data_IF_338079966589
#
_entry.id   IF_338079966589
#
_cell.length_a   1.000
_cell.length_b   1.000
_cell.length_c   1.000
_cell.angle_alpha   90.00
_cell.angle_beta   90.00
_cell.angle_gamma   90.00
#
_symmetry.space_group_name_H-M   'P 1'
#
loop_
_entity.id
_entity.type
_entity.pdbx_description
1 polymer ?
#
# COMPACT_ATOMS: atom_id res chain seq x y z
N UNK A 1 3.27 -21.10 -24.71
CA UNK A 1 2.86 -21.30 -22.84
C UNK A 1 2.16 -20.12 -22.79
N UNK A 2 1.08 -20.81 -22.25
CA UNK A 2 -0.12 -19.61 -21.68
C UNK A 2 0.71 -18.22 -20.59
N UNK A 3 0.07 -17.33 -20.56
CA UNK A 3 1.02 -15.86 -19.98
C UNK A 3 -0.01 -15.85 -18.81
N UNK A 4 0.24 -15.16 -17.93
CA UNK A 4 -0.22 -14.85 -17.07
C UNK A 4 0.95 -12.98 -16.79
N UNK A 5 -0.23 -12.00 -16.82
CA UNK A 5 -0.10 -10.63 -16.86
C UNK A 5 -0.25 -10.30 -15.41
N UNK A 6 0.44 -9.46 -14.81
CA UNK A 6 0.40 -8.82 -13.40
C UNK A 6 0.20 -7.38 -14.09
N UNK A 7 -1.08 -6.89 -13.93
CA UNK A 7 -1.57 -5.53 -14.21
C UNK A 7 -1.54 -4.72 -12.75
N UNK A 8 -0.18 -4.16 -12.24
CA UNK A 8 0.06 -3.03 -11.23
C UNK A 8 0.35 -1.75 -11.33
N UNK A 9 0.29 -0.96 -10.54
CA UNK A 9 1.46 0.16 -10.21
C UNK A 9 2.49 0.33 -10.36
N UNK A 10 3.67 0.57 -11.53
CA UNK A 10 5.11 0.41 -11.42
C UNK A 10 5.04 2.09 -11.15
N UNK A 11 5.71 2.18 -10.03
CA UNK A 11 6.31 3.62 -9.95
C UNK A 11 7.96 3.37 -9.11
N UNK A 12 8.75 4.07 -10.21
CA UNK A 12 10.14 3.88 -9.57
C UNK A 12 10.43 4.88 -8.37
N UNK A 13 9.02 5.56 -7.93
CA UNK A 13 9.18 6.36 -6.82
C UNK A 13 8.73 6.25 -6.18
N UNK A 14 8.32 4.89 -5.52
CA UNK A 14 7.40 4.28 -4.75
C UNK A 14 8.03 2.77 -4.44
N UNK A 15 8.61 2.54 -3.83
CA UNK A 15 9.05 1.52 -3.44
C UNK A 15 7.88 0.77 -2.99
N UNK A 16 6.83 0.88 -2.35
CA UNK A 16 6.06 0.14 -2.11
C UNK A 16 4.75 -0.10 -3.43
N UNK A 17 5.10 0.31 -4.05
CA UNK A 17 4.10 0.19 -5.69
C UNK A 17 5.20 -0.99 -6.17
N UNK A 18 6.45 -0.68 -6.73
CA UNK A 18 7.80 -1.82 -6.99
C UNK A 18 7.47 -3.11 -6.39
N UNK A 19 7.46 -3.10 -5.37
CA UNK A 19 7.31 -4.23 -4.69
C UNK A 19 5.71 -5.48 -4.39
N UNK A 20 5.31 -4.48 -4.69
CA UNK A 20 3.44 -5.46 -4.45
C UNK A 20 2.91 -6.27 -5.19
N UNK A 21 3.82 -6.49 -6.78
CA UNK A 21 3.37 -7.44 -7.65
C UNK A 21 3.85 -9.18 -6.85
N UNK A 22 2.70 -9.83 -6.94
CA UNK A 22 2.94 -11.59 -6.41
C UNK A 22 4.15 -12.13 -7.42
N UNK A 23 4.17 -11.78 -8.80
CA UNK A 23 4.87 -12.40 -9.57
C UNK A 23 6.69 -12.37 -9.17
N UNK A 24 7.01 -11.19 -8.03
CA UNK A 24 8.58 -11.48 -7.30
C UNK A 24 8.48 -12.47 -6.39
N UNK A 25 7.47 -12.87 -6.01
CA UNK A 25 7.56 -13.93 -4.61
C UNK A 25 7.46 -15.32 -5.17
N UNK A 26 6.15 -15.85 -5.84
CA UNK A 26 5.19 -16.59 -6.43
C UNK A 26 6.08 -17.08 -7.87
N UNK A 27 6.25 -18.62 -8.11
CA UNK A 27 6.84 -19.38 -9.21
C UNK A 27 5.61 -19.57 -9.86
N UNK A 28 5.04 -19.42 -11.08
CA UNK A 28 4.36 -20.28 -11.82
C UNK A 28 4.61 -21.17 -12.98
N UNK A 29 4.79 -22.09 -12.27
CA UNK A 29 5.88 -23.06 -13.22
C UNK A 29 4.34 -23.75 -14.80
N UNK A 30 5.30 -23.38 -15.95
CA UNK A 30 4.48 -23.38 -16.81
C UNK A 30 4.10 -21.95 -17.96
N UNK A 31 4.08 -21.32 -17.19
CA UNK A 31 3.60 -19.70 -17.33
C UNK A 31 4.88 -19.21 -17.90
N UNK A 32 4.54 -17.98 -18.76
CA UNK A 32 5.35 -16.97 -18.86
C UNK A 32 4.76 -15.77 -17.99
N UNK A 33 5.59 -15.73 -17.22
CA UNK A 33 5.04 -14.40 -15.90
C UNK A 33 5.43 -13.11 -16.48
N UNK A 34 4.43 -11.88 -17.05
CA UNK A 34 5.41 -10.33 -17.14
C UNK A 34 4.18 -9.81 -15.87
N UNK A 35 4.91 -8.32 -15.54
CA UNK A 35 4.10 -7.55 -15.19
C UNK A 35 4.25 -6.00 -15.44
N UNK A 36 2.89 -5.75 -16.06
CA UNK A 36 2.57 -4.08 -16.82
C UNK A 36 1.75 -3.39 -16.11
N UNK A 37 1.84 -2.21 -16.24
CA UNK A 37 1.54 -0.84 -15.33
C UNK A 37 0.47 -0.76 -15.46
N UNK A 38 -0.68 -0.85 -14.85
CA UNK A 38 -2.19 -0.60 -15.07
C UNK A 38 -2.35 0.68 -15.88
N UNK A 39 -1.54 1.68 -15.64
CA UNK A 39 -1.55 3.53 -16.55
C UNK A 39 -1.34 2.89 -17.94
N UNK A 40 -0.77 2.04 -18.39
CA UNK A 40 -0.14 2.16 -19.96
C UNK A 40 -0.44 0.86 -21.01
N UNK A 41 -0.88 0.22 -19.83
CA UNK A 41 -0.66 -1.52 -20.69
C UNK A 41 -2.16 -1.40 -21.82
N UNK A 42 -1.83 -1.66 -22.41
CA UNK A 42 -3.20 -1.81 -23.71
C UNK A 42 -3.19 -3.07 -23.56
N UNK A 43 -4.92 -2.65 -23.73
CA UNK A 43 -6.05 -4.22 -23.55
C UNK A 43 -5.84 -5.12 -24.59
N UNK A 44 -5.32 -4.86 -25.58
CA UNK A 44 -5.35 -5.60 -26.56
C UNK A 44 -4.36 -6.17 -27.14
N UNK A 45 -3.18 -6.21 -25.98
CA UNK A 45 -1.98 -7.26 -26.23
C UNK A 45 -2.19 -8.31 -25.27
N UNK A 46 -3.00 -8.16 -24.35
CA UNK A 46 -3.22 -9.02 -23.02
C UNK A 46 -4.61 -9.68 -23.20
N UNK A 47 -5.18 -10.01 -24.09
CA UNK A 47 -6.85 -10.14 -24.23
C UNK A 47 -7.28 -11.77 -24.10
N UNK A 48 -5.93 -12.63 -24.38
CA UNK A 48 -5.81 -13.73 -23.94
C UNK A 48 -5.24 -14.57 -22.68
N UNK A 49 -4.56 -14.18 -22.50
CA UNK A 49 -4.18 -14.10 -21.18
C UNK A 49 -4.51 -14.22 -19.91
N UNK A 50 -4.25 -15.09 -18.83
CA UNK A 50 -4.43 -14.73 -17.51
C UNK A 50 -4.14 -13.55 -17.25
N UNK A 51 -4.91 -12.81 -15.83
CA UNK A 51 -5.13 -11.62 -16.10
C UNK A 51 -4.22 -11.84 -13.77
N UNK A 52 -3.88 -10.75 -13.33
CA UNK A 52 -3.70 -10.19 -11.92
C UNK A 52 -3.87 -8.85 -11.67
N UNK A 53 -4.51 -8.30 -11.53
CA UNK A 53 -5.23 -7.15 -10.81
C UNK A 53 -4.53 -6.76 -9.63
N UNK A 54 -3.48 -6.69 -8.78
CA UNK A 54 -2.85 -6.93 -7.73
C UNK A 54 -1.95 -5.73 -6.81
N UNK A 55 -1.76 -6.16 -5.93
CA UNK A 55 -0.46 -5.38 -5.11
C UNK A 55 -0.33 -4.13 -4.77
N UNK A 56 -1.47 -3.14 -5.26
CA UNK A 56 -1.80 -1.79 -4.81
C UNK A 56 -3.24 -1.54 -4.49
N UNK A 57 -3.56 -0.11 -4.59
CA UNK A 57 -4.76 0.71 -4.45
C UNK A 57 -5.48 0.80 -5.75
N UNK A 58 -5.53 -0.05 -6.35
CA UNK A 58 -5.97 -0.20 -7.53
C UNK A 58 -7.73 -0.27 -7.62
N UNK A 59 -8.23 -0.10 -6.29
CA UNK A 59 -9.76 0.04 -5.84
C UNK A 59 -9.85 1.74 -5.85
N UNK A 60 -9.57 1.56 -6.93
CA UNK A 60 -9.63 3.94 -6.89
C UNK A 60 -9.79 4.21 -7.84
N UNK A 61 -11.12 5.16 -7.97
CA UNK A 61 -11.35 5.83 -9.88
C UNK A 61 -10.72 5.85 -10.50
N UNK A 62 -9.58 6.75 -9.83
CA UNK A 62 -8.54 6.56 -11.25
C UNK A 62 -8.47 5.26 -12.01
N UNK A 63 -8.53 3.64 -11.35
CA UNK A 63 -7.98 2.85 -12.21
C UNK A 63 -9.28 1.75 -12.18
N UNK A 64 -10.22 2.44 -12.17
CA UNK A 64 -11.96 2.02 -12.63
C UNK A 64 -11.89 1.42 -14.22
N UNK A 65 -11.80 3.37 -14.75
CA UNK A 65 -11.76 2.74 -16.06
C UNK A 65 -10.93 1.99 -16.75
N UNK A 66 -9.77 1.89 -16.94
CA UNK A 66 -8.51 1.29 -17.18
C UNK A 66 -8.81 -0.48 -16.56
N UNK A 67 -8.82 -0.39 -15.58
CA UNK A 67 -9.46 -2.23 -15.28
C UNK A 67 -10.69 -2.36 -15.84
N UNK A 68 -11.93 -1.74 -16.11
CA UNK A 68 -12.72 -2.22 -17.01
C UNK A 68 -12.38 -1.91 -18.76
N UNK A 69 -11.67 -1.51 -18.93
CA UNK A 69 -11.48 -1.90 -20.63
C UNK A 69 -10.51 -3.33 -20.22
N UNK A 70 -9.59 -3.27 -19.71
CA UNK A 70 -9.08 -4.25 -19.85
C UNK A 70 -10.19 -6.09 -19.70
N UNK A 71 -10.72 -5.20 -19.14
CA UNK A 71 -11.57 -6.70 -18.47
C UNK A 71 -12.60 -7.12 -19.90
N UNK A 72 -13.32 -5.99 -20.60
CA UNK A 72 -13.86 -5.87 -21.64
C UNK A 72 -13.16 -6.23 -22.97
N UNK A 73 -12.15 -6.29 -22.96
CA UNK A 73 -11.49 -6.80 -23.97
C UNK A 73 -10.92 -8.11 -23.82
N UNK A 74 -10.66 -8.59 -22.77
CA UNK A 74 -10.64 -9.56 -22.29
C UNK A 74 -11.43 -10.75 -23.25
N UNK A 75 -10.80 -11.97 -23.14
CA UNK A 75 -11.20 -12.77 -24.49
C UNK A 75 -11.35 -14.22 -23.76
N UNK A 76 -10.59 -14.24 -23.12
CA UNK A 76 -9.80 -15.75 -22.18
C UNK A 76 -8.60 -16.12 -21.22
N UNK A 77 -9.23 -16.77 -20.72
CA UNK A 77 -7.92 -16.85 -19.47
C UNK A 77 -8.42 -16.96 -18.07
N UNK A 78 -8.14 -16.18 -17.03
CA UNK A 78 -8.79 -16.04 -15.91
C UNK A 78 -8.45 -15.13 -15.53
N UNK A 79 -9.14 -13.95 -14.70
CA UNK A 79 -9.44 -12.59 -13.97
C UNK A 79 -9.37 -13.09 -12.27
N UNK A 80 -8.15 -12.23 -12.22
CA UNK A 80 -7.65 -12.59 -10.55
C UNK A 80 -7.26 -11.23 -9.71
N UNK A 81 -8.25 -11.44 -8.82
CA UNK A 81 -7.42 -9.55 -7.84
C UNK A 81 -7.04 -10.36 -6.56
N UNK A 82 -5.35 -9.37 -6.59
CA UNK A 82 -4.59 -10.74 -5.37
C UNK A 82 -4.25 -9.27 -4.96
N UNK A 83 -4.79 -8.97 -3.43
CA UNK A 83 -4.01 -8.18 -2.34
C UNK A 83 -4.51 -6.64 -2.68
N UNK A 84 -6.04 -6.54 -3.83
CA UNK A 84 -6.39 -4.97 -3.98
C UNK A 84 -6.57 -4.52 -2.96
N UNK A 85 -6.67 -3.23 -2.88
CA UNK A 85 -7.65 -2.41 -1.84
C UNK A 85 -8.05 -1.16 -2.28
N UNK A 86 -8.88 -0.80 -1.20
CA UNK A 86 -9.46 0.55 -1.71
C UNK A 86 -8.77 1.77 -1.30
N UNK A 87 -9.08 2.72 -1.84
CA UNK A 87 -8.80 3.91 -1.34
C UNK A 87 -9.30 5.40 -1.84
N UNK A 88 -9.98 6.02 -0.94
CA UNK A 88 -10.93 6.85 -0.86
C UNK A 88 -9.86 8.19 -0.29
N UNK A 89 -9.61 9.24 -0.60
CA UNK A 89 -9.48 10.62 0.08
C UNK A 89 -10.44 11.66 0.58
N UNK A 90 -11.66 11.48 0.78
CA UNK A 90 -12.85 12.21 1.03
C UNK A 90 -12.97 11.78 2.58
N UNK A 91 -13.44 12.96 3.36
CA UNK A 91 -13.83 12.55 4.41
C UNK A 91 -14.59 11.64 4.85
N UNK A 92 -15.90 11.63 4.03
CA UNK A 92 -16.86 10.44 4.17
C UNK A 92 -16.56 9.29 4.40
N UNK A 93 -15.22 8.95 3.06
CA UNK A 93 -15.03 7.67 2.80
C UNK A 93 -13.65 7.06 4.10
N UNK A 94 -13.17 8.46 4.59
CA UNK A 94 -11.89 7.75 5.51
C UNK A 94 -13.01 7.85 7.01
N UNK A 95 -13.92 8.58 7.52
CA UNK A 95 -14.72 8.13 8.38
C UNK A 95 -15.61 6.79 8.04
N UNK A 96 -15.92 6.03 7.03
CA UNK A 96 -17.00 4.74 6.96
C UNK A 96 -16.10 4.51 5.53
N UNK A 97 -15.10 3.56 5.91
CA UNK A 97 -14.13 2.89 4.72
C UNK A 97 -14.58 1.38 4.12
N UNK A 98 -15.80 1.19 5.11
CA UNK A 98 -16.20 -0.33 4.90
C UNK A 98 -17.31 -0.10 3.86
N UNK A 99 -18.13 0.97 4.12
CA UNK A 99 -19.29 1.01 3.06
C UNK A 99 -18.82 1.48 1.79
N UNK A 100 -17.53 1.56 1.09
CA UNK A 100 -16.77 1.55 0.40
C UNK A 100 -17.74 0.47 -0.91
N UNK A 101 -17.78 1.27 -2.24
CA UNK A 101 -18.61 0.04 -2.71
C UNK A 101 -17.89 -0.71 -3.73
N UNK A 102 -17.39 -1.57 -3.45
CA UNK A 102 -16.41 -2.90 -4.24
C UNK A 102 -16.69 -2.89 -5.95
N UNK A 103 -18.22 -3.63 -5.96
CA UNK A 103 -18.69 -3.97 -6.99
C UNK A 103 -18.41 -3.64 -8.67
N UNK A 104 -18.09 -2.17 -8.51
CA UNK A 104 -17.87 -2.43 -10.21
C UNK A 104 -16.22 -2.99 -10.58
N UNK A 105 -15.63 -3.38 -9.40
CA UNK A 105 -13.90 -3.64 -9.73
C UNK A 105 -14.26 -5.34 -9.35
N UNK A 106 -15.23 -5.95 -9.23
CA UNK A 106 -15.47 -7.43 -8.87
C UNK A 106 -15.99 -8.02 -10.19
N UNK A 107 -16.64 -7.47 -10.89
CA UNK A 107 -17.46 -7.80 -12.17
C UNK A 107 -16.21 -8.54 -12.57
N UNK A 108 -16.71 -9.83 -13.82
CA UNK A 108 -15.72 -10.65 -13.96
C UNK A 108 -14.48 -10.82 -13.67
N UNK A 109 -14.43 -11.45 -12.43
CA UNK A 109 -13.33 -11.77 -11.76
C UNK A 109 -13.44 -13.16 -11.51
N UNK A 110 -12.80 -14.31 -11.41
CA UNK A 110 -12.66 -15.95 -10.89
C UNK A 110 -12.41 -15.91 -9.76
N UNK A 111 -11.30 -15.07 -9.17
CA UNK A 111 -11.25 -14.81 -8.09
C UNK A 111 -10.62 -13.83 -7.35
N UNK A 112 -10.81 -13.44 -6.06
CA UNK A 112 -11.14 -12.30 -5.22
C UNK A 112 -10.50 -12.50 -4.48
N UNK A 113 -9.23 -11.53 -3.83
CA UNK A 113 -8.33 -11.61 -2.71
C UNK A 113 -8.25 -10.01 -2.44
N UNK A 114 -8.44 -9.14 -1.25
CA UNK A 114 -8.44 -8.05 -0.73
C UNK A 114 -7.88 -7.85 0.29
N UNK A 115 -6.95 -7.03 0.55
CA UNK A 115 -6.25 -6.26 1.65
C UNK A 115 -6.98 -5.63 2.51
N UNK A 116 -7.95 -5.19 2.70
CA UNK A 116 -9.09 -4.48 2.95
C UNK A 116 -9.79 -5.19 4.15
N UNK A 117 -9.60 -5.16 5.51
CA UNK A 117 -10.23 -5.99 6.58
C UNK A 117 -11.70 -5.54 7.21
N UNK A 118 -12.32 -6.71 7.29
CA UNK A 118 -13.59 -6.14 7.96
C UNK A 118 -14.73 -5.82 6.68
N UNK A 119 -13.95 -6.86 5.72
CA UNK A 119 -15.13 -6.88 4.54
C UNK A 119 -15.46 -8.01 4.16
N UNK A 120 -16.44 -8.18 3.79
CA UNK A 120 -17.02 -9.59 3.12
C UNK A 120 -16.99 -10.52 1.79
N UNK A 121 -15.21 -10.28 1.79
CA UNK A 121 -14.64 -10.72 1.17
C UNK A 121 -13.62 -11.43 1.65
N UNK A 122 -12.77 -12.20 0.79
CA UNK A 122 -11.46 -12.91 1.11
C UNK A 122 -10.44 -11.59 1.46
N UNK A 123 -9.43 -12.17 2.79
CA UNK A 123 -8.77 -11.62 2.95
C UNK A 123 -7.62 -11.93 2.55
N UNK A 124 -6.54 -10.87 2.20
CA UNK A 124 -5.13 -11.15 1.27
C UNK A 124 -4.29 -9.70 1.18
N UNK A 125 -3.41 -10.02 2.11
CA UNK A 125 -2.42 -9.14 2.50
C UNK A 125 -1.38 -8.21 1.49
N UNK A 126 -0.61 -7.08 1.53
CA UNK A 126 -0.02 -6.76 0.38
C UNK A 126 1.72 -7.63 0.26
N UNK A 127 1.73 -8.55 -0.54
CA UNK A 127 2.56 -9.88 -0.92
C UNK A 127 3.34 -9.07 -0.93
N UNK A 128 4.14 -7.94 -0.65
CA UNK A 128 5.74 -7.54 0.09
C UNK A 128 5.75 -8.38 1.33
N UNK A 129 5.10 -8.53 1.87
CA UNK A 129 5.51 -9.82 3.35
C UNK A 129 5.98 -10.76 2.74
N UNK A 130 6.02 -11.35 2.29
CA UNK A 130 7.43 -12.55 1.52
C UNK A 130 8.58 -12.26 1.31
N UNK A 131 9.07 -10.97 1.05
CA UNK A 131 10.35 -10.84 0.95
C UNK A 131 11.10 -10.94 1.79
N UNK A 132 11.87 -11.51 1.33
CA UNK A 132 13.35 -12.27 2.38
C UNK A 132 14.09 -11.11 3.14
N UNK A 133 13.76 -9.84 3.03
CA UNK A 133 14.78 -9.27 3.71
C UNK A 133 13.91 -8.89 5.19
N UNK A 134 12.75 -9.54 5.26
CA UNK A 134 11.79 -9.43 6.87
C UNK A 134 12.79 -10.61 7.04
N UNK A 135 13.83 -11.01 7.16
CA UNK A 135 14.17 -12.72 8.02
C UNK A 135 15.52 -11.91 8.38
N UNK A 136 16.08 -10.84 7.96
CA UNK A 136 17.14 -10.16 8.51
C UNK A 136 16.36 -9.46 10.26
N UNK A 137 17.31 -10.05 11.24
CA UNK A 137 17.07 -9.53 12.76
C UNK A 137 16.92 -7.92 12.79
N UNK A 138 16.69 -7.50 13.18
CA UNK A 138 16.89 -5.41 13.66
C UNK A 138 16.35 -5.60 14.96
N UNK A 139 17.23 -4.94 15.12
CA UNK A 139 17.24 -4.36 17.08
C UNK A 139 17.34 -2.69 16.81
N UNK A 140 16.35 -2.34 17.73
CA UNK A 140 16.44 -0.93 17.50
C UNK A 140 17.24 0.09 18.58
N UNK A 141 17.47 0.82 17.97
CA UNK A 141 18.51 2.13 18.44
C UNK A 141 17.87 3.49 18.82
N UNK A 142 16.58 3.64 18.36
CA UNK A 142 16.15 5.14 18.35
C UNK A 142 14.69 4.68 18.66
N UNK A 143 14.15 5.60 19.69
CA UNK A 143 12.96 5.13 20.43
C UNK A 143 11.91 5.91 19.19
N UNK A 144 11.91 6.69 18.50
CA UNK A 144 11.07 6.80 17.19
C UNK A 144 12.23 7.16 15.85
N UNK A 145 11.38 6.58 14.66
CA UNK A 145 11.71 6.65 13.45
C UNK A 145 10.83 7.37 12.34
N UNK A 146 10.70 8.39 11.81
CA UNK A 146 9.69 8.94 10.71
C UNK A 146 9.67 8.38 9.48
N UNK A 147 8.71 7.54 9.10
CA UNK A 147 8.52 7.06 7.57
C UNK A 147 7.55 7.85 6.93
N UNK A 148 7.89 8.26 5.77
CA UNK A 148 6.58 9.53 4.97
C UNK A 148 6.83 8.79 3.66
N UNK A 149 5.33 9.09 3.91
CA UNK A 149 4.82 9.13 2.44
C UNK A 149 5.60 10.62 1.65
N UNK A 150 5.70 10.19 0.26
CA UNK A 150 6.62 11.30 -0.45
C UNK A 150 5.71 12.90 -0.15
N UNK A 151 4.35 12.24 -0.75
CA UNK A 151 3.43 14.31 -0.88
C UNK A 151 3.43 13.95 0.45
N UNK A 152 2.88 13.09 1.53
CA UNK A 152 2.41 13.36 2.79
C UNK A 152 3.68 13.38 4.02
N UNK A 153 4.22 14.59 4.22
CA UNK A 153 5.19 14.46 5.29
C UNK A 153 5.28 14.80 6.56
N UNK A 154 5.96 13.77 7.09
CA UNK A 154 5.60 13.90 9.05
C UNK A 154 6.90 14.87 9.12
N UNK A 155 6.65 16.03 9.83
CA UNK A 155 8.16 16.69 10.63
C UNK A 155 8.22 17.03 11.87
N UNK A 156 9.50 16.40 12.87
CA UNK A 156 9.45 16.53 14.00
C UNK A 156 10.85 16.27 14.28
N UNK A 157 11.32 17.48 14.90
CA UNK A 157 12.59 17.75 15.34
C UNK A 157 13.45 17.00 15.92
N UNK A 158 14.56 16.78 15.03
CA UNK A 158 15.45 15.58 16.09
C UNK A 158 15.06 13.82 15.91
N UNK A 159 14.51 13.92 14.90
CA UNK A 159 13.95 12.31 14.51
C UNK A 159 14.69 12.23 13.51
N UNK A 160 15.22 11.02 13.46
CA UNK A 160 15.53 9.93 11.69
C UNK A 160 14.54 9.92 10.86
N UNK A 161 14.48 10.27 9.36
CA UNK A 161 14.15 10.01 8.69
C UNK A 161 14.08 9.35 7.56
N UNK A 162 13.04 8.95 6.84
CA UNK A 162 12.66 8.46 5.47
C UNK A 162 11.96 9.06 4.85
N UNK A 163 11.91 8.84 3.44
CA UNK A 163 10.21 8.60 2.50
C UNK A 163 10.46 7.20 1.55
N UNK A 164 9.55 6.92 1.49
CA UNK A 164 8.92 5.58 0.29
C UNK A 164 9.24 6.05 -1.05
N UNK A 165 10.33 7.07 -1.06
CA UNK A 165 10.91 7.49 -2.33
C UNK A 165 12.31 6.29 -2.00
N UNK A 166 12.70 5.91 -1.37
CA UNK A 166 14.00 5.12 -1.17
C UNK A 166 13.72 3.79 -1.89
N UNK A 167 13.89 3.45 -3.02
CA UNK A 167 14.08 1.81 -3.64
C UNK A 167 14.50 0.99 -3.11
N UNK A 168 15.55 1.12 -2.00
CA UNK A 168 16.43 0.07 -1.46
C UNK A 168 15.70 -0.37 -0.51
N UNK A 169 15.04 -2.09 -0.76
CA UNK A 169 14.35 -2.19 0.47
C UNK A 169 14.66 -2.63 2.07
N UNK A 170 16.21 -3.31 1.49
CA UNK A 170 16.70 -3.63 2.85
C UNK A 170 17.27 -2.31 3.84
N UNK A 171 17.63 -1.27 2.92
CA UNK A 171 17.49 0.20 3.60
C UNK A 171 16.27 0.51 4.25
N UNK A 172 15.60 0.38 3.61
CA UNK A 172 13.74 0.74 4.30
C UNK A 172 13.69 0.47 5.35
N UNK A 173 13.80 -1.43 5.28
CA UNK A 173 13.68 -2.31 6.31
C UNK A 173 14.36 -1.84 7.51
N UNK A 174 15.65 -1.45 7.05
CA UNK A 174 16.63 -1.35 8.44
C UNK A 174 16.39 -0.23 8.89
N UNK A 175 16.14 1.22 8.11
CA UNK A 175 15.80 2.38 9.10
C UNK A 175 13.91 1.80 9.88
N UNK A 176 13.46 1.27 9.12
CA UNK A 176 11.97 1.22 10.13
C UNK A 176 12.25 0.15 11.13
N UNK A 177 13.14 -0.81 11.45
CA UNK A 177 13.79 -1.12 12.24
C UNK A 177 14.77 -0.97 13.53
N UNK A 178 15.05 0.41 12.69
CA UNK A 178 15.98 1.18 14.42
C UNK A 178 14.74 1.67 15.02
N UNK A 179 13.23 2.04 14.37
CA UNK A 179 12.85 2.59 15.59
C UNK A 179 12.11 1.32 16.46
N UNK A 180 12.72 1.93 17.70
CA UNK A 180 11.04 1.20 18.49
C UNK A 180 9.48 1.24 18.03
N UNK A 181 9.44 2.77 17.69
CA UNK A 181 8.54 3.48 17.50
C UNK A 181 8.14 3.63 16.26
N UNK A 182 7.62 3.48 14.79
CA UNK A 182 7.23 4.37 13.93
C UNK A 182 6.18 4.83 13.70
N UNK A 183 6.72 6.13 13.53
CA UNK A 183 5.49 7.22 13.17
C UNK A 183 5.58 7.43 11.70
N UNK A 184 4.67 7.13 10.80
CA UNK A 184 4.57 6.99 9.62
C UNK A 184 3.07 7.64 8.83
N UNK A 185 3.25 8.11 7.68
CA UNK A 185 2.00 8.31 6.91
C UNK A 185 1.75 8.13 5.48
N UNK A 186 3.17 6.72 5.14
CA UNK A 186 2.98 6.02 4.21
C UNK A 186 1.97 4.47 4.65
N UNK A 187 1.15 4.56 3.60
CA UNK A 187 0.23 2.33 4.17
C UNK A 187 1.80 1.38 4.26
N UNK A 188 2.62 1.96 3.05
CA UNK A 188 3.71 0.54 3.35
C UNK A 188 4.58 0.98 4.36
N UNK A 189 5.12 2.10 5.15
CA UNK A 189 5.31 2.27 6.33
C UNK A 189 4.58 1.55 7.52
N UNK A 190 3.09 2.08 7.73
CA UNK A 190 2.22 1.02 8.65
C UNK A 190 2.41 -0.13 8.48
N UNK A 191 2.27 -0.73 7.47
CA UNK A 191 2.43 -2.02 7.02
C UNK A 191 3.44 -3.08 7.46
N UNK A 192 5.04 -3.04 7.10
CA UNK A 192 5.93 -3.18 6.93
C UNK A 192 6.56 -2.93 8.36
N UNK A 193 5.87 -1.69 9.17
CA UNK A 193 6.34 -1.42 10.50
C UNK A 193 5.71 -2.60 11.43
N UNK A 194 4.84 -2.89 11.00
CA UNK A 194 3.46 -3.84 12.02
C UNK A 194 4.51 -4.80 11.85
N UNK A 195 4.46 -5.24 10.35
CA UNK A 195 5.55 -7.10 10.19
C UNK A 195 6.61 -6.82 11.27
N UNK A 196 7.61 -5.71 11.14
CA UNK A 196 8.61 -5.65 12.04
C UNK A 196 8.84 -6.18 13.16
N UNK A 197 7.30 -5.80 13.88
CA UNK A 197 6.86 -5.95 15.68
C UNK A 197 7.33 -5.00 15.91
N UNK A 198 6.92 -4.09 14.85
CA UNK A 198 7.21 -2.33 15.97
C UNK A 198 5.90 -1.74 16.35
N UNK A 199 6.16 -1.20 16.97
CA UNK A 199 4.58 0.36 17.31
C UNK A 199 4.75 1.00 16.42
N UNK A 200 3.21 1.01 15.80
CA UNK A 200 2.92 1.74 14.78
C UNK A 200 2.15 2.74 14.74
N UNK A 201 2.39 4.28 14.66
CA UNK A 201 1.64 5.66 14.58
C UNK A 201 1.29 5.95 13.39
N UNK A 202 -0.03 5.74 12.73
CA UNK A 202 -0.10 6.17 11.65
C UNK A 202 -0.59 7.40 11.43
N UNK A 203 -0.34 8.30 10.64
CA UNK A 203 -0.66 9.83 10.27
C UNK A 203 -1.59 9.43 8.60
N UNK A 204 -2.88 8.84 8.81
CA UNK A 204 -3.59 8.99 7.75
C UNK A 204 -3.81 9.96 6.76
N UNK A 205 -4.16 9.72 5.63
CA UNK A 205 -4.43 11.11 4.64
C UNK A 205 -5.49 10.35 3.03
N UNK A 206 -5.88 9.16 3.64
CA UNK A 206 -6.50 8.31 2.59
C UNK A 206 -7.48 7.18 3.83
N UNK A 207 -8.60 6.40 3.23
CA UNK A 207 -9.49 5.49 3.84
C UNK A 207 -8.60 4.42 3.53
N UNK A 208 -7.35 3.85 3.23
CA UNK A 208 -6.79 2.67 3.16
C UNK A 208 -6.19 2.11 4.74
N UNK A 209 -5.48 3.28 5.49
CA UNK A 209 -4.90 3.14 6.50
C UNK A 209 -6.02 2.67 7.87
N UNK A 210 -7.51 2.64 7.77
CA UNK A 210 -8.26 2.28 8.34
C UNK A 210 -8.96 0.88 8.25
N UNK A 211 -8.31 0.28 7.05
CA UNK A 211 -8.77 -1.17 6.65
C UNK A 211 -7.63 -1.94 6.94
N UNK A 212 -6.60 -1.89 7.63
CA UNK A 212 -5.52 -2.74 7.76
C UNK A 212 -5.87 -3.52 9.09
N UNK A 213 -5.88 -4.91 8.88
CA UNK A 213 -6.23 -6.30 9.53
C UNK A 213 -5.47 -5.96 11.09
N UNK A 214 -4.19 -5.87 10.92
CA UNK A 214 -3.34 -5.29 11.97
C UNK A 214 -3.25 -3.51 12.11
N UNK A 215 -4.50 -3.02 12.99
CA UNK A 215 -4.71 -1.98 12.83
C UNK A 215 -3.35 -0.89 13.55
N UNK A 216 -3.02 0.03 12.78
CA UNK A 216 -1.74 0.78 13.76
C UNK A 216 -2.66 2.02 14.84
N UNK A 217 -2.23 2.23 15.57
CA UNK A 217 -2.69 3.74 16.23
C UNK A 217 -3.38 5.04 15.20
N UNK A 218 -4.05 4.93 15.00
CA UNK A 218 -4.53 6.29 14.09
C UNK A 218 -4.35 8.06 14.63
N UNK A 219 -3.41 8.66 14.47
CA UNK A 219 -3.30 10.16 14.96
C UNK A 219 -4.31 11.01 14.17
N UNK A 220 -5.20 11.69 14.67
CA UNK A 220 -5.96 12.62 13.53
C UNK A 220 -5.33 13.70 12.90
N UNK A 221 -4.96 13.43 11.89
CA UNK A 221 -3.87 14.25 10.99
C UNK A 221 -4.62 15.34 10.18
N UNK A 222 -4.50 16.68 10.42
CA UNK A 222 -4.89 17.43 9.35
C UNK A 222 -3.71 17.60 8.69
N UNK A 223 -3.96 17.75 7.52
CA UNK A 223 -2.66 17.57 6.29
C UNK A 223 -2.85 19.47 5.84
N UNK A 224 -2.11 20.01 5.47
CA UNK A 224 -1.69 22.15 5.12
C UNK A 224 -1.05 21.73 4.18
N UNK A 225 -0.64 22.88 3.15
CA UNK A 225 0.14 23.06 2.20
C UNK A 225 1.12 24.30 2.83
N UNK A 226 2.47 23.89 2.76
CA UNK A 226 3.20 24.53 3.32
C UNK A 226 3.60 26.58 2.71
N UNK A 227 2.96 27.47 3.41
CA UNK A 227 2.92 28.31 2.88
C UNK A 227 4.52 29.50 3.74
N UNK A 228 4.58 30.19 3.40
CA UNK A 228 5.70 31.48 4.16
C UNK A 228 4.32 32.67 3.97
N UNK A 229 4.57 33.24 5.16
CA UNK A 229 3.81 34.47 5.57
C UNK A 229 4.93 35.60 5.30
N UNK A 230 4.93 36.23 4.53
CA UNK A 230 5.52 37.65 4.40
C UNK A 230 4.76 39.04 5.66
N UNK A 231 5.25 39.08 6.21
CA UNK A 231 4.98 40.21 7.59
C UNK A 231 4.60 41.39 6.90
N UNK A 232 4.49 42.07 5.60
CA UNK A 232 4.79 43.65 5.06
C UNK A 232 3.56 43.86 4.31
N UNK A 233 2.99 43.19 3.77
CA UNK A 233 1.23 43.42 2.97
C UNK A 233 0.29 42.27 3.69
N UNK A 234 -0.84 42.86 3.64
CA UNK A 234 -2.06 42.32 3.70
C UNK A 234 -2.85 41.15 2.76
N UNK A 235 -1.92 40.64 1.66
CA UNK A 235 -2.18 39.79 0.59
C UNK A 235 -1.10 38.33 0.66
N UNK A 236 -2.16 37.03 1.01
CA UNK A 236 -1.47 36.14 0.81
C UNK A 236 -0.62 36.29 -0.24
N UNK A 237 0.69 35.85 -0.01
CA UNK A 237 1.81 35.49 -1.41
C UNK A 237 2.08 34.08 -0.97
N UNK A 238 1.75 33.25 -1.47
CA UNK A 238 2.13 31.42 -1.12
C UNK A 238 3.40 31.73 -2.29
N UNK A 239 4.69 32.22 -1.92
CA UNK A 239 6.13 31.79 -2.61
C UNK A 239 6.37 30.13 -2.74
N UNK A 240 6.25 30.01 -4.02
CA UNK A 240 7.17 28.27 -4.56
C UNK A 240 7.34 27.07 -2.92
N UNK A 241 6.54 26.89 -2.45
CA UNK A 241 6.79 25.39 -2.39
C UNK A 241 6.76 24.34 -3.40
N UNK A 242 7.67 23.45 -2.95
CA UNK A 242 7.65 22.47 -4.18
C UNK A 242 6.12 21.87 -4.27
N UNK A 243 5.50 22.32 -4.77
CA UNK A 243 3.92 21.86 -5.60
C UNK A 243 3.04 20.93 -4.64
N UNK A 244 3.47 19.79 -4.37
CA UNK A 244 3.14 18.77 -4.05
C UNK A 244 3.26 18.47 -2.89
N UNK A 245 4.15 18.59 -1.55
CA UNK A 245 3.95 18.14 -0.56
C UNK A 245 3.19 18.68 0.73
N UNK A 246 2.60 18.09 1.20
CA UNK A 246 2.08 18.67 2.50
C UNK A 246 2.76 18.24 3.80
N UNK A 247 2.40 19.10 4.76
CA UNK A 247 2.67 19.10 6.12
C UNK A 247 1.74 18.61 7.37
N UNK A 248 1.49 17.53 8.21
CA UNK A 248 0.88 17.08 8.78
C UNK A 248 1.25 17.73 10.18
N UNK A 249 0.11 17.79 11.02
CA UNK A 249 0.19 18.52 12.18
C UNK A 249 1.02 17.53 13.42
N UNK A 250 2.04 17.86 14.00
CA UNK A 250 1.87 16.94 15.12
C UNK A 250 2.32 17.35 16.61
N UNK A 251 0.69 17.43 16.92
CA UNK A 251 0.63 18.03 18.77
C UNK A 251 0.09 16.87 19.39
N UNK A 252 1.38 16.50 20.42
CA UNK A 252 0.66 15.41 21.51
C UNK A 252 0.13 13.94 20.72
N UNK A 253 1.56 13.56 19.78
CA UNK A 253 1.72 12.60 19.00
C UNK A 253 2.36 11.19 20.20
N UNK A 254 3.37 11.70 21.18
CA UNK A 254 3.59 10.71 21.58
C UNK A 254 2.61 10.24 22.73
N UNK A 255 1.38 10.50 23.37
CA UNK A 255 0.43 9.84 24.10
C UNK A 255 -0.75 9.10 23.15
N UNK A 256 -0.35 9.17 21.41
CA UNK A 256 -0.52 8.03 20.86
C UNK A 256 0.34 6.96 20.83
N UNK A 257 1.56 7.36 20.54
CA UNK A 257 2.90 6.24 20.52
C UNK A 257 2.24 5.35 21.58
N UNK A 258 2.18 5.98 22.87
CA UNK A 258 2.43 4.85 24.32
C UNK A 258 1.25 4.15 24.09
N UNK A 259 0.03 4.52 23.60
CA UNK A 259 -1.42 3.64 22.96
C UNK A 259 -0.97 2.68 22.33
N UNK A 260 0.21 2.86 21.47
CA UNK A 260 0.40 1.72 20.42
C UNK A 260 1.14 0.29 20.59
N UNK A 261 0.11 -0.65 20.32
CA UNK A 261 0.44 -1.86 20.92
C UNK A 261 1.45 -2.55 18.89
N UNK A 262 1.61 -3.40 19.28
CA UNK A 262 2.84 -5.04 18.48
C UNK A 262 1.75 -5.72 17.74
N UNK A 263 2.08 -6.32 16.89
CA UNK A 263 1.37 -7.65 16.24
C UNK A 263 2.33 -8.41 16.30
N UNK A 264 2.98 -9.19 17.32
CA UNK A 264 4.21 -10.20 16.72
C UNK A 264 4.25 -11.09 15.59
N UNK A 265 2.85 -11.65 15.65
CA UNK A 265 2.91 -12.54 14.62
C UNK A 265 1.83 -12.35 12.86
N UNK A 266 2.23 -11.03 13.34
CA UNK A 266 1.52 -10.57 11.64
C UNK A 266 2.28 -11.26 10.76
N UNK A 267 3.44 -11.16 11.07
CA UNK A 267 3.98 -11.29 9.29
C UNK A 267 4.10 -12.90 8.81
N UNK A 268 3.72 -14.10 9.97
CA UNK A 268 3.65 -15.11 9.69
C UNK A 268 2.06 -15.24 9.25
N UNK A 269 1.17 -14.69 9.71
CA UNK A 269 -0.30 -14.48 9.58
C UNK A 269 -0.07 -13.97 7.76
N UNK A 270 0.49 -12.79 7.36
CA UNK A 270 0.07 -12.22 6.26
C UNK A 270 0.77 -12.78 5.39
N UNK A 271 2.04 -13.77 5.62
CA UNK A 271 2.75 -14.71 4.61
C UNK A 271 1.58 -15.90 4.13
N UNK A 272 1.33 -16.19 5.41
CA UNK A 272 0.46 -17.74 5.13
C UNK A 272 -1.12 -17.48 4.46
N UNK A 273 -1.70 -16.65 4.68
CA UNK A 273 -2.41 -16.09 3.52
C UNK A 273 -2.44 -15.95 2.42
N UNK A 274 -1.16 -14.99 2.14
CA UNK A 274 -0.56 -14.76 0.52
C UNK A 274 -0.22 -16.42 -0.26
N UNK A 275 0.01 -17.38 0.95
CA UNK A 275 0.47 -18.74 0.69
C UNK A 275 -1.03 -19.75 0.34
N UNK A 276 -1.67 -19.59 0.99
CA UNK A 276 -3.50 -19.88 0.75
C UNK A 276 -3.63 -19.55 -0.46
N UNK A 277 -3.55 -18.06 -0.38
CA UNK A 277 -3.86 -17.30 -1.91
C UNK A 277 -3.30 -17.94 -3.21
N UNK A 278 -2.36 -17.77 -2.93
CA UNK A 278 -1.43 -18.26 -4.09
C UNK A 278 -2.08 -20.21 -4.61
N UNK A 279 -2.43 -21.04 -4.00
CA UNK A 279 -2.81 -22.63 -3.96
C UNK A 279 -4.00 -21.85 -4.48
N UNK A 280 -5.17 -21.31 -4.21
CA UNK A 280 -6.40 -21.06 -4.88
C UNK A 280 -5.87 -20.46 -6.24
N UNK A 281 -5.29 -19.35 -6.28
CA UNK A 281 -4.63 -19.09 -7.48
C UNK A 281 -4.23 -19.89 -8.62
N UNK A 282 -3.29 -21.28 -8.33
CA UNK A 282 -3.08 -22.21 -8.71
C UNK A 282 -4.01 -23.15 -9.35
N UNK A 283 -4.81 -23.17 -8.94
CA UNK A 283 -6.24 -24.17 -8.40
C UNK A 283 -7.14 -23.41 -10.16
N UNK A 284 -7.17 -22.01 -9.86
CA UNK A 284 -7.67 -21.47 -11.15
C UNK A 284 -7.21 -21.99 -12.34
N UNK A 285 -6.05 -22.19 -12.44
CA UNK A 285 -5.15 -22.10 -13.81
C UNK A 285 -5.24 -23.50 -13.99
N UNK A 286 -5.09 -24.09 -13.41
CA UNK A 286 -5.27 -25.52 -13.46
C UNK A 286 -6.72 -25.77 -15.12
N UNK A 287 -6.00 -27.48 -15.47
CA UNK A 287 -6.52 -27.31 -16.90
C UNK A 287 -8.40 -28.06 -16.56
#
# INVERSE_FOLDING_TARGET
MSRIINCHVIDQHNVGDLLSSPLRYFDFPGYVCEAQDIRTVNPQDIQQDHLIFGGGGLLFQRFLAPMQAIKAAHHSGKVILWGVGQQSYSRAGMKDPVSFDYTPYLEACDLVGVRDDRVALDWVPCVSCMHPAFDKPRTPHHEYVVFSHKKFQIQISGLPRMTNENNDFDAVLDFLGSGETILTSSFHGAYWGTLLGRKVVAFPFSSKFFTLRHQPTIYPTQWQQPGFQLPVIKRRINLFAPKNQLRGEVKDWRSYADKSQEFPDSLAECRSRNRWFYQQVMEQFAP
#
